data_IF_487826338989
#
_entry.id   IF_487826338989
#
_cell.length_a   1.000
_cell.length_b   1.000
_cell.length_c   1.000
_cell.angle_alpha   90.00
_cell.angle_beta   90.00
_cell.angle_gamma   90.00
#
_symmetry.space_group_name_H-M   'P 1'
#
loop_
_entity.id
_entity.type
_entity.pdbx_description
1 polymer ?
#
# COMPACT_ATOMS: atom_id res chain seq x y z
N UNK A 1 12.08 -12.28 5.84
CA UNK A 1 11.09 -13.45 5.03
C UNK A 1 12.40 -14.74 5.12
N UNK A 2 12.38 -15.87 4.34
CA UNK A 2 12.99 -17.30 4.66
C UNK A 2 13.36 -17.27 3.28
N UNK A 3 14.51 -17.63 2.71
CA UNK A 3 14.76 -17.64 1.39
C UNK A 3 14.10 -19.11 1.18
N UNK A 4 13.25 -18.93 -0.68
CA UNK A 4 12.91 -20.15 -1.48
C UNK A 4 13.96 -20.66 -1.85
N UNK A 5 14.53 -21.73 -1.50
CA UNK A 5 15.31 -22.52 -2.79
C UNK A 5 14.45 -23.01 -4.17
N UNK A 6 15.56 -22.52 -5.05
CA UNK A 6 14.76 -23.19 -6.41
C UNK A 6 16.13 -24.41 -6.92
N UNK A 7 14.61 -25.51 -7.68
CA UNK A 7 15.80 -26.26 -8.19
C UNK A 7 17.08 -26.50 -9.45
N UNK A 8 18.44 -26.23 -9.08
CA UNK A 8 19.78 -26.02 -9.48
C UNK A 8 19.41 -27.24 -10.67
N UNK A 9 20.26 -26.80 -11.74
CA UNK A 9 20.72 -27.32 -13.16
C UNK A 9 22.47 -28.01 -12.88
N UNK A 10 22.41 -29.06 -14.26
CA UNK A 10 23.89 -29.05 -13.92
C UNK A 10 24.60 -27.68 -14.32
N UNK A 11 24.50 -26.86 -15.14
CA UNK A 11 25.63 -25.46 -15.31
C UNK A 11 25.44 -24.89 -13.64
N UNK A 12 24.63 -24.82 -13.24
CA UNK A 12 24.26 -23.94 -11.78
C UNK A 12 25.05 -24.94 -9.92
N UNK A 13 25.29 -26.45 -10.39
CA UNK A 13 24.64 -27.49 -9.38
C UNK A 13 26.03 -26.49 -8.34
N UNK A 14 27.07 -26.35 -8.33
CA UNK A 14 28.12 -25.58 -7.13
C UNK A 14 27.34 -24.37 -6.69
N UNK A 15 26.20 -23.78 -7.38
CA UNK A 15 25.64 -22.21 -6.84
C UNK A 15 24.88 -22.20 -5.66
N UNK A 16 24.47 -20.77 -5.13
CA UNK A 16 23.56 -20.56 -4.36
C UNK A 16 22.07 -20.56 -4.91
N UNK A 17 20.90 -20.84 -5.08
CA UNK A 17 20.00 -20.39 -5.75
C UNK A 17 19.07 -20.23 -5.01
N UNK A 18 18.41 -19.26 -5.05
CA UNK A 18 16.95 -18.72 -3.98
C UNK A 18 16.44 -17.75 -4.51
N UNK A 19 14.89 -17.49 -3.80
CA UNK A 19 14.13 -16.42 -4.36
C UNK A 19 13.82 -16.06 -2.77
N UNK A 20 14.35 -14.67 -2.74
CA UNK A 20 14.11 -13.91 -1.33
C UNK A 20 13.08 -12.28 -1.79
N UNK A 21 12.20 -12.51 -0.89
CA UNK A 21 11.27 -11.36 -1.15
C UNK A 21 11.22 -10.37 -0.12
N UNK A 22 11.54 -8.97 -1.02
CA UNK A 22 11.63 -7.75 -0.65
C UNK A 22 10.62 -6.68 -0.07
N UNK A 23 10.52 -5.99 0.65
CA UNK A 23 9.55 -5.07 0.83
C UNK A 23 9.80 -4.16 -0.64
N UNK A 24 9.07 -3.53 -1.17
CA UNK A 24 8.90 -2.63 -2.52
C UNK A 24 9.41 -0.96 -1.84
N UNK A 25 9.14 -0.89 -0.58
CA UNK A 25 9.28 0.77 -0.21
C UNK A 25 8.49 1.23 0.34
N UNK A 26 8.13 2.52 -0.07
CA UNK A 26 6.40 3.16 -0.25
C UNK A 26 5.51 2.82 -0.65
N UNK A 27 3.77 2.57 -0.11
CA UNK A 27 2.79 2.07 -0.67
C UNK A 27 1.99 2.80 -0.74
N UNK A 28 1.59 3.36 -1.17
CA UNK A 28 0.44 4.05 -1.41
C UNK A 28 -1.13 3.56 -1.85
N UNK A 29 -1.89 3.31 -0.48
CA UNK A 29 -3.30 3.11 -0.74
C UNK A 29 -4.35 3.96 -0.80
N UNK A 30 -5.50 3.59 -1.70
CA UNK A 30 -6.00 4.57 -2.28
C UNK A 30 -7.83 3.72 -2.23
N UNK A 31 -7.90 4.50 -0.47
CA UNK A 31 -9.87 3.07 -1.21
C UNK A 31 -10.73 3.83 -1.43
N UNK A 32 -11.88 3.42 -1.28
CA UNK A 32 -12.86 2.93 -2.15
C UNK A 32 -14.47 3.29 -0.90
N UNK A 33 -15.37 3.78 -0.99
CA UNK A 33 -16.43 4.49 -0.11
C UNK A 33 -17.31 3.53 0.06
N UNK A 34 -17.36 1.89 -0.40
CA UNK A 34 -18.30 0.95 -0.32
C UNK A 34 -18.62 0.67 0.61
N UNK A 35 -17.09 -0.27 1.12
CA UNK A 35 -16.95 -0.62 2.20
C UNK A 35 -15.37 -0.44 2.71
N UNK A 36 -15.58 1.02 3.73
CA UNK A 36 -14.44 2.05 3.79
C UNK A 36 -13.71 1.16 5.14
N UNK A 37 -13.86 0.44 5.25
CA UNK A 37 -13.48 -0.27 7.02
C UNK A 37 -12.22 -1.70 6.00
N UNK A 38 -13.02 -2.27 5.29
CA UNK A 38 -12.82 -3.27 4.99
C UNK A 38 -11.64 -3.13 3.56
N UNK A 39 -11.84 -2.27 2.84
CA UNK A 39 -11.37 -2.00 1.38
C UNK A 39 -9.55 -0.97 2.31
N UNK A 40 -9.98 -0.67 3.03
CA UNK A 40 -8.61 -0.03 3.65
C UNK A 40 -8.06 -0.93 4.49
N UNK A 41 -8.34 -1.79 5.60
CA UNK A 41 -7.30 -2.40 6.57
C UNK A 41 -6.85 -3.33 5.67
N UNK A 42 -7.59 -4.61 4.84
CA UNK A 42 -7.09 -5.63 4.63
C UNK A 42 -5.50 -5.05 3.34
N UNK A 43 -5.77 -4.46 2.79
CA UNK A 43 -4.24 -4.23 2.16
C UNK A 43 -3.45 -3.48 3.17
N UNK A 44 -3.81 -2.65 4.15
CA UNK A 44 -2.98 -2.26 4.74
C UNK A 44 -2.29 -3.12 5.32
N UNK A 45 -3.05 -4.39 6.04
CA UNK A 45 -1.90 -5.19 6.55
C UNK A 45 -1.25 -5.73 5.83
N UNK A 46 -1.35 -6.34 4.58
CA UNK A 46 -0.70 -6.87 3.85
C UNK A 46 0.85 -5.95 3.43
N UNK A 47 0.44 -4.88 3.17
CA UNK A 47 1.56 -3.93 3.15
C UNK A 47 2.35 -3.43 4.17
N UNK A 48 1.99 -3.98 5.18
CA UNK A 48 2.85 -3.56 6.26
C UNK A 48 3.29 -4.85 6.84
N UNK A 49 2.61 -5.73 6.56
CA UNK A 49 3.28 -7.25 6.95
C UNK A 49 4.32 -7.55 5.94
N UNK A 50 4.62 -7.10 4.96
CA UNK A 50 5.66 -7.54 3.47
C UNK A 50 6.53 -6.08 3.65
N UNK A 51 6.95 -5.27 4.87
CA UNK A 51 7.65 -4.28 5.60
C UNK A 51 7.40 -3.10 5.31
N UNK A 52 6.53 -2.73 4.09
CA UNK A 52 6.84 -1.50 3.74
C UNK A 52 5.84 0.14 5.00
N UNK A 53 6.58 1.16 4.27
CA UNK A 53 5.80 1.98 4.78
C UNK A 53 4.88 2.48 3.92
N UNK A 54 3.45 2.71 4.73
CA UNK A 54 2.20 2.99 4.00
C UNK A 54 1.54 4.74 4.09
N UNK A 55 1.35 5.01 2.98
CA UNK A 55 0.49 6.47 2.85
C UNK A 55 -1.25 5.53 2.61
N UNK A 56 -1.52 6.23 3.56
CA UNK A 56 -3.24 5.68 3.50
C UNK A 56 -4.33 6.69 3.04
N UNK A 57 -4.77 7.09 1.83
CA UNK A 57 -5.91 8.14 1.35
C UNK A 57 -7.09 7.03 1.20
N UNK A 58 -8.14 7.28 2.50
CA UNK A 58 -9.43 6.90 2.73
C UNK A 58 -10.29 7.55 1.57
N UNK A 59 -11.96 7.13 1.28
CA UNK A 59 -12.37 8.17 0.12
C UNK A 59 -13.08 9.19 1.26
N UNK A 60 -13.30 10.23 0.44
CA UNK A 60 -13.79 11.61 0.98
C UNK A 60 -15.38 11.42 1.04
N UNK A 61 -15.99 10.70 0.43
CA UNK A 61 -17.52 9.72 0.41
C UNK A 61 -17.89 9.21 1.69
N UNK A 62 -16.64 9.10 2.24
CA UNK A 62 -17.09 7.78 3.81
C UNK A 62 -16.73 8.90 5.16
N UNK A 63 -16.93 9.97 5.28
CA UNK A 63 -16.42 10.97 6.01
C UNK A 63 -16.44 10.25 7.47
N UNK A 64 -17.16 9.59 8.09
CA UNK A 64 -17.35 9.16 9.72
C UNK A 64 -16.15 8.37 9.67
N UNK A 65 -16.04 7.33 8.77
CA UNK A 65 -15.36 6.11 8.74
C UNK A 65 -13.11 6.84 8.88
N UNK A 66 -13.19 7.41 7.83
CA UNK A 66 -12.20 8.61 6.92
C UNK A 66 -11.70 9.01 8.85
N UNK A 67 -12.58 9.73 9.34
CA UNK A 67 -12.18 10.56 10.85
C UNK A 67 -11.47 9.30 11.61
N UNK A 68 -12.53 8.65 11.74
CA UNK A 68 -12.37 7.31 13.34
C UNK A 68 -10.78 6.78 12.03
N UNK A 69 -10.48 6.50 11.21
CA UNK A 69 -8.95 6.18 10.66
C UNK A 69 -7.86 6.74 11.15
N UNK A 70 -8.44 8.09 10.81
CA UNK A 70 -6.76 9.08 10.95
C UNK A 70 -6.92 9.07 12.35
N UNK A 71 -8.03 9.18 13.73
CA UNK A 71 -7.92 9.15 14.80
C UNK A 71 -7.38 8.60 15.68
N UNK A 72 -7.47 6.91 15.05
CA UNK A 72 -7.37 5.39 16.14
C UNK A 72 -6.02 5.05 15.44
N UNK A 73 -6.10 5.10 14.00
CA UNK A 73 -4.75 4.40 13.40
C UNK A 73 -3.39 4.63 14.07
N UNK A 74 -3.27 5.92 14.07
CA UNK A 74 -1.29 6.64 14.65
C UNK A 74 -1.29 6.62 16.10
N UNK A 75 -2.79 5.96 17.16
CA UNK A 75 -1.68 5.61 18.06
C UNK A 75 -1.43 4.40 18.90
N UNK A 76 -1.94 3.21 17.29
CA UNK A 76 -1.34 1.74 17.20
C UNK A 76 -0.28 1.84 16.04
N UNK A 77 -0.36 2.61 15.27
CA UNK A 77 0.83 2.16 13.94
C UNK A 77 2.49 3.93 14.24
N UNK A 78 3.16 3.06 14.10
CA UNK A 78 4.28 4.11 13.97
C UNK A 78 4.55 5.28 12.72
N UNK A 79 4.32 6.43 13.38
CA UNK A 79 3.81 7.18 12.55
C UNK A 79 5.07 7.30 11.56
N UNK A 80 6.57 6.86 11.56
CA UNK A 80 7.45 7.03 11.14
C UNK A 80 7.56 6.37 9.77
N UNK A 81 6.74 5.40 9.45
CA UNK A 81 6.17 4.56 8.32
C UNK A 81 5.21 4.43 8.05
N UNK A 82 4.17 4.86 8.78
CA UNK A 82 2.44 5.29 8.36
C UNK A 82 2.22 6.42 8.39
N UNK A 83 1.29 6.88 7.61
CA UNK A 83 0.60 7.90 7.16
C UNK A 83 -0.71 8.01 7.00
N UNK A 84 -1.86 8.98 6.99
CA UNK A 84 -3.10 8.80 6.32
C UNK A 84 -3.05 10.57 5.86
N UNK A 85 -3.72 10.33 4.53
CA UNK A 85 -3.68 12.11 3.97
C UNK A 85 -5.33 11.26 3.27
N UNK A 86 -5.96 12.87 3.91
CA UNK A 86 -7.21 12.94 3.78
C UNK A 86 -7.59 13.85 2.27
N UNK A 87 -8.53 14.03 1.53
CA UNK A 87 -8.26 14.81 0.42
C UNK A 87 -9.69 13.83 -0.58
N UNK A 88 -9.88 15.13 -1.20
CA UNK A 88 -10.68 15.06 -2.62
C UNK A 88 -10.01 14.28 -3.77
N UNK A 89 -10.49 14.64 -4.58
CA UNK A 89 -9.86 14.37 -6.21
C UNK A 89 -9.05 15.43 -6.19
N UNK A 90 -8.60 16.38 -5.77
CA UNK A 90 -7.25 17.40 -5.83
C UNK A 90 -6.48 17.05 -5.30
N UNK A 91 -7.04 16.94 -3.84
CA UNK A 91 -5.50 16.42 -3.42
C UNK A 91 -5.15 14.93 -3.79
N UNK A 92 -5.41 14.33 -4.45
CA UNK A 92 -5.25 12.65 -4.62
C UNK A 92 -4.36 13.30 -5.63
N UNK A 93 -4.23 13.97 -6.94
CA UNK A 93 -3.74 14.10 -8.07
C UNK A 93 -2.86 15.02 -7.48
N UNK A 94 -2.35 15.89 -6.43
CA UNK A 94 -1.36 16.06 -6.07
C UNK A 94 -0.69 15.20 -5.46
N UNK A 95 -1.31 14.52 -4.31
CA UNK A 95 -0.62 13.13 -3.69
C UNK A 95 0.35 12.48 -4.90
N UNK A 96 -0.69 12.09 -6.04
CA UNK A 96 0.14 11.18 -7.07
C UNK A 96 1.02 12.05 -8.12
N UNK A 97 1.76 13.04 -7.37
CA UNK A 97 2.96 13.74 -8.49
C UNK A 97 3.94 12.77 -7.62
N UNK A 98 3.94 12.84 -5.94
CA UNK A 98 5.04 12.19 -5.49
C UNK A 98 5.29 10.50 -5.57
N UNK A 99 6.39 10.41 -5.71
CA UNK A 99 6.76 9.02 -6.32
C UNK A 99 6.44 7.94 -5.20
N UNK A 100 5.87 6.87 -5.18
CA UNK A 100 5.74 5.60 -4.96
C UNK A 100 6.33 4.45 -5.43
N UNK A 101 6.54 3.74 -4.39
CA UNK A 101 6.98 2.15 -4.96
C UNK A 101 5.84 1.59 -5.43
N UNK A 102 4.96 1.21 -4.62
CA UNK A 102 3.84 0.86 -5.37
C UNK A 102 1.97 1.11 -4.74
N UNK A 103 1.35 1.30 -5.78
CA UNK A 103 0.07 1.95 -5.90
C UNK A 103 -0.75 0.89 -5.66
N UNK A 104 -1.58 0.98 -4.63
CA UNK A 104 -2.51 -0.25 -4.47
C UNK A 104 -4.16 0.44 -4.37
N UNK A 105 -4.79 0.79 -5.74
CA UNK A 105 -5.95 1.37 -5.73
C UNK A 105 -7.10 0.70 -6.14
N UNK A 106 -7.94 1.16 -5.60
CA UNK A 106 -9.63 0.31 -5.53
C UNK A 106 -10.64 1.59 -5.84
N UNK A 107 -11.55 0.96 -7.02
CA UNK A 107 -12.25 2.26 -7.25
C UNK A 107 -12.89 2.06 -9.06
N UNK A 108 -13.24 2.89 -9.79
CA UNK A 108 -13.65 2.49 -11.08
C UNK A 108 -12.40 2.94 -12.03
N UNK A 109 -12.74 2.47 -13.06
CA UNK A 109 -11.50 1.98 -14.24
C UNK A 109 -11.21 3.12 -15.27
N UNK A 110 -11.76 4.54 -14.66
CA UNK A 110 -12.07 5.93 -15.23
C UNK A 110 -10.82 6.26 -14.72
N UNK A 111 -10.36 6.83 -12.83
CA UNK A 111 -9.22 6.97 -12.43
C UNK A 111 -7.83 6.34 -12.80
N UNK A 112 -7.51 5.22 -12.92
CA UNK A 112 -6.50 4.73 -13.23
C UNK A 112 -5.51 5.54 -14.25
N UNK A 113 -6.12 5.84 -15.04
CA UNK A 113 -5.10 7.32 -15.98
C UNK A 113 -3.92 7.89 -15.04
N UNK A 114 -4.67 8.15 -14.02
CA UNK A 114 -3.73 9.32 -12.88
C UNK A 114 -2.36 8.15 -12.18
N UNK A 115 -2.83 7.16 -11.80
CA UNK A 115 -2.42 6.18 -10.86
C UNK A 115 -1.00 5.37 -12.17
N UNK A 116 -1.45 5.53 -13.16
CA UNK A 116 0.30 4.98 -14.32
C UNK A 116 1.16 6.00 -13.63
N UNK A 117 2.10 5.83 -13.22
CA UNK A 117 3.45 6.71 -13.35
C UNK A 117 4.46 5.42 -13.83
#
# INVERSE_FOLDING_TARGET
MKDEKVPKNLATQLDSAFIRKEPFGLVLIIAPWNYPVNLTLVPLVGALAAGNCVVLKPSEFSRSTEKVLVEVLPRYLDQSCFAVVLGGPQETGQLLEHKFDYIFFTGEARVPTACRA
#
